data_IF_609320546939
#
_entry.id   IF_609320546939
#
_cell.length_a   1.000
_cell.length_b   1.000
_cell.length_c   1.000
_cell.angle_alpha   90.00
_cell.angle_beta   90.00
_cell.angle_gamma   90.00
#
_symmetry.space_group_name_H-M   'P 1'
#
loop_
_entity.id
_entity.type
_entity.pdbx_description
1 polymer ?
#
# COMPACT_ATOMS: atom_id res chain seq x y z
N UNK A 1 46.26 13.95 12.45
CA UNK A 1 45.17 14.05 12.44
C UNK A 1 44.45 13.45 10.93
N UNK A 2 45.36 12.85 10.25
CA UNK A 2 44.62 12.08 9.09
C UNK A 2 43.80 10.45 9.67
N UNK A 3 44.39 9.79 10.58
CA UNK A 3 43.83 8.38 10.94
C UNK A 3 42.73 8.81 11.18
N UNK A 4 42.23 9.83 11.93
CA UNK A 4 40.31 9.86 12.25
C UNK A 4 39.85 10.80 11.31
N UNK A 5 39.48 11.09 10.43
CA UNK A 5 39.45 11.47 9.09
C UNK A 5 38.91 10.11 8.36
N UNK A 6 39.94 9.53 8.02
CA UNK A 6 39.62 8.55 7.40
C UNK A 6 38.58 7.48 7.76
N UNK A 7 38.59 7.18 9.10
CA UNK A 7 37.64 6.30 9.80
C UNK A 7 36.16 6.83 9.59
N UNK A 8 35.88 8.19 9.93
CA UNK A 8 35.10 8.52 10.12
C UNK A 8 34.27 9.09 8.78
N UNK A 9 35.38 8.69 7.11
CA UNK A 9 34.75 8.81 5.91
C UNK A 9 34.14 7.09 5.65
N UNK A 10 34.90 6.80 6.08
CA UNK A 10 34.63 4.64 6.08
C UNK A 10 32.98 4.58 6.89
N UNK A 11 33.29 5.21 7.97
CA UNK A 11 31.87 5.11 8.73
C UNK A 11 30.43 5.81 8.22
N UNK A 12 30.83 6.61 7.32
CA UNK A 12 29.92 7.38 6.48
C UNK A 12 29.12 6.66 5.37
N UNK A 13 30.52 6.94 4.68
CA UNK A 13 30.20 5.76 3.41
C UNK A 13 29.45 4.18 3.69
N UNK A 14 29.66 3.62 4.83
CA UNK A 14 29.05 2.62 5.63
C UNK A 14 27.49 2.70 5.40
N UNK A 15 27.22 4.04 6.13
CA UNK A 15 25.85 4.48 6.73
C UNK A 15 25.16 4.60 5.43
N UNK A 16 25.83 5.31 4.36
CA UNK A 16 25.39 5.75 3.30
C UNK A 16 24.83 4.44 2.41
N UNK A 17 25.69 3.58 2.26
CA UNK A 17 26.01 2.20 1.33
C UNK A 17 24.94 1.21 2.63
N UNK A 18 24.87 1.40 3.42
CA UNK A 18 23.52 0.62 4.43
C UNK A 18 22.04 0.75 4.26
N UNK A 19 22.46 2.15 3.97
CA UNK A 19 20.50 2.67 4.00
C UNK A 19 20.26 2.55 2.53
N UNK A 20 20.96 1.88 1.49
CA UNK A 20 20.17 1.66 0.10
C UNK A 20 20.11 0.31 -0.05
N UNK A 21 19.62 -0.69 0.83
CA UNK A 21 19.79 -1.96 1.00
C UNK A 21 18.26 -2.48 1.54
N UNK A 22 17.51 -1.55 1.82
CA UNK A 22 16.25 -2.34 2.34
C UNK A 22 15.05 -2.19 1.35
N UNK A 23 15.60 -2.89 0.03
CA UNK A 23 14.56 -3.81 -0.55
C UNK A 23 13.35 -4.51 0.52
N UNK A 24 12.71 -4.08 1.14
CA UNK A 24 11.55 -4.87 1.80
C UNK A 24 11.17 -5.27 0.47
N UNK A 25 11.50 -6.50 0.41
CA UNK A 25 10.87 -7.67 -0.37
C UNK A 25 9.93 -8.31 0.75
N UNK A 26 9.22 -7.80 1.68
CA UNK A 26 7.88 -8.28 2.60
C UNK A 26 7.22 -8.88 1.29
N UNK A 27 6.97 -9.89 0.70
CA UNK A 27 5.84 -10.05 0.24
C UNK A 27 4.67 -10.18 1.24
N UNK A 28 3.45 -9.06 0.96
CA UNK A 28 2.85 -9.16 1.98
C UNK A 28 2.99 -7.16 2.49
N UNK A 29 4.01 -6.77 1.81
CA UNK A 29 4.22 -5.17 1.81
C UNK A 29 2.92 -4.69 1.03
N UNK A 30 2.06 -4.03 1.45
CA UNK A 30 0.66 -3.36 0.68
C UNK A 30 1.36 -1.65 1.08
N UNK A 31 1.47 -0.80 -0.18
CA UNK A 31 1.29 -0.07 0.08
C UNK A 31 0.51 1.20 0.07
N UNK A 32 0.37 2.01 1.10
CA UNK A 32 -0.86 2.48 0.96
C UNK A 32 -0.34 4.16 1.51
N UNK A 33 -1.57 5.28 0.21
CA UNK A 33 -0.70 6.04 0.54
C UNK A 33 -1.83 7.67 -0.30
N UNK A 34 -1.96 8.33 -0.36
CA UNK A 34 -2.83 9.48 -1.19
C UNK A 34 -1.81 8.97 -2.82
N UNK A 35 -2.56 9.56 -3.96
CA UNK A 35 -2.44 9.29 -5.34
C UNK A 35 -0.93 10.24 -5.49
N UNK A 36 -0.74 11.19 -5.20
CA UNK A 36 -0.42 12.19 -5.23
C UNK A 36 2.07 12.10 -5.40
N UNK A 37 1.48 11.06 -3.96
CA UNK A 37 2.92 10.73 -3.47
C UNK A 37 3.05 9.16 -3.06
N UNK A 38 1.98 8.41 -3.46
CA UNK A 38 2.37 6.96 -3.16
C UNK A 38 2.57 6.31 -4.08
N UNK A 39 3.43 5.18 -4.24
CA UNK A 39 4.11 4.24 -4.96
C UNK A 39 4.32 3.37 -4.57
N UNK A 40 3.94 1.70 -5.37
CA UNK A 40 4.61 0.78 -5.21
C UNK A 40 5.29 0.03 -6.00
N UNK A 41 6.63 -0.61 -5.34
CA UNK A 41 7.46 -1.01 -5.78
C UNK A 41 8.86 -0.23 -6.91
N UNK A 42 7.97 1.02 -6.76
CA UNK A 42 8.66 2.18 -7.62
C UNK A 42 8.23 2.92 -8.49
N UNK A 43 6.87 2.52 -8.56
CA UNK A 43 5.95 2.76 -9.72
C UNK A 43 5.29 3.81 -8.60
N UNK A 44 4.59 4.85 -9.52
CA UNK A 44 3.76 5.95 -8.87
C UNK A 44 2.56 5.63 -8.82
N UNK A 45 1.91 5.76 -8.06
CA UNK A 45 0.16 5.40 -8.19
C UNK A 45 -0.41 6.15 -8.93
N UNK A 46 0.06 7.39 -9.58
CA UNK A 46 -0.51 8.05 -10.60
C UNK A 46 -0.59 7.19 -12.22
N UNK A 47 0.80 6.76 -12.35
CA UNK A 47 1.05 6.31 -13.47
C UNK A 47 0.87 4.72 -13.80
N UNK A 48 0.04 4.19 -12.57
CA UNK A 48 -0.78 2.95 -12.65
C UNK A 48 -2.66 3.10 -12.56
N UNK A 49 -2.88 2.47 -13.73
CA UNK A 49 -4.39 2.10 -13.87
C UNK A 49 -5.28 1.73 -12.88
N UNK A 50 -6.41 2.37 -11.99
CA UNK A 50 -6.81 1.87 -10.81
C UNK A 50 -7.87 0.75 -11.20
N UNK A 51 -7.18 -0.25 -10.37
CA UNK A 51 -7.98 -1.73 -11.10
C UNK A 51 -9.38 -2.01 -10.34
N UNK A 52 -9.67 -1.57 -9.18
CA UNK A 52 -10.66 -1.16 -8.31
C UNK A 52 -11.22 -0.18 -7.61
N UNK A 53 -12.67 0.29 -7.39
CA UNK A 53 -12.94 1.59 -6.79
C UNK A 53 -13.86 0.51 -5.74
N UNK A 54 -13.57 0.84 -4.23
CA UNK A 54 -14.71 0.73 -3.39
C UNK A 54 -14.63 1.77 -2.28
N UNK A 55 -16.44 2.43 -1.94
CA UNK A 55 -16.94 2.64 -1.74
C UNK A 55 -17.27 2.69 -0.21
N UNK A 56 -17.05 3.44 0.97
CA UNK A 56 -18.07 2.85 2.17
C UNK A 56 -18.88 4.51 1.79
N UNK A 57 -20.27 3.61 2.32
CA UNK A 57 -21.59 4.32 1.69
C UNK A 57 -22.25 3.64 3.02
N UNK A 58 -23.30 4.79 3.35
CA UNK A 58 -24.07 5.23 4.07
C UNK A 58 -25.75 4.94 3.56
N UNK A 59 -26.44 4.19 3.53
CA UNK A 59 -27.86 4.08 2.85
C UNK A 59 -28.69 3.75 4.27
N UNK A 60 -29.20 4.69 5.03
CA UNK A 60 -30.46 5.14 5.86
C UNK A 60 -29.40 4.56 6.74
N UNK A 61 -29.96 3.52 7.72
CA UNK A 61 -29.28 2.70 8.49
C UNK A 61 -28.03 1.75 8.27
N UNK A 62 -28.00 1.74 6.99
CA UNK A 62 -27.34 0.07 6.63
C UNK A 62 -25.58 1.10 6.46
N UNK A 63 -24.79 0.49 6.57
CA UNK A 63 -22.90 1.15 6.38
C UNK A 63 -22.33 -0.20 5.39
N UNK A 64 -21.76 -0.19 4.88
CA UNK A 64 -21.10 -1.14 3.72
C UNK A 64 -20.26 -0.58 2.80
N UNK A 65 -19.37 -1.58 2.32
CA UNK A 65 -18.75 -1.20 1.12
C UNK A 65 -19.49 -1.64 -0.14
N UNK A 66 -19.24 -0.86 -1.19
CA UNK A 66 -19.29 -0.67 -2.52
C UNK A 66 -18.51 -1.05 -3.41
N UNK A 67 -17.97 -1.81 -4.51
CA UNK A 67 -19.07 -3.39 -4.72
C UNK A 67 -18.52 -4.22 -3.15
N UNK A 68 -19.92 -4.70 -2.87
CA UNK A 68 -19.07 -5.65 -2.65
C UNK A 68 -18.28 -6.66 -2.39
N UNK A 69 -18.15 -7.46 -3.44
CA UNK A 69 -16.99 -8.01 -3.47
C UNK A 69 -16.92 -7.59 -5.51
N UNK A 70 -15.52 -8.04 -4.96
CA UNK A 70 -15.18 -7.00 -6.34
C UNK A 70 -13.82 -8.34 -7.07
N UNK A 71 -13.19 -8.48 -8.19
CA UNK A 71 -12.86 -9.65 -8.70
C UNK A 71 -12.04 -9.03 -9.74
N UNK A 72 -10.84 -9.48 -9.31
CA UNK A 72 -9.32 -8.85 -10.27
C UNK A 72 -9.08 -9.51 -11.13
N UNK A 73 -8.73 -9.54 -12.57
CA UNK A 73 -7.93 -10.76 -12.97
C UNK A 73 -6.67 -10.83 -13.22
N UNK A 74 -6.13 -11.67 -12.43
CA UNK A 74 -4.55 -11.52 -12.73
C UNK A 74 -3.80 -12.21 -14.38
N UNK A 75 -4.69 -12.70 -14.81
CA UNK A 75 -3.51 -13.39 -16.49
C UNK A 75 -3.72 -12.34 -17.15
N UNK A 76 -4.11 -11.11 -17.12
CA UNK A 76 -3.81 -9.61 -18.39
C UNK A 76 -2.92 -9.20 -17.88
N UNK A 77 -2.31 -9.09 -16.74
CA UNK A 77 -1.41 -8.27 -15.89
C UNK A 77 0.54 -9.08 -15.45
N UNK A 78 1.10 -8.99 -16.62
CA UNK A 78 2.32 -9.48 -16.20
C UNK A 78 3.61 -8.43 -15.63
N UNK A 79 3.47 -8.65 -14.14
CA UNK A 79 4.35 -7.96 -13.12
C UNK A 79 3.86 -6.50 -13.57
N UNK A 80 2.78 -6.41 -13.37
CA UNK A 80 2.00 -4.50 -12.96
C UNK A 80 1.44 -4.97 -11.40
N UNK A 81 1.71 -4.06 -10.58
CA UNK A 81 1.45 -3.92 -9.19
C UNK A 81 -0.37 -3.89 -9.55
N UNK A 82 -1.53 -4.15 -8.91
CA UNK A 82 -2.77 -3.53 -8.38
C UNK A 82 -2.08 -3.02 -7.79
N UNK A 83 -3.17 -1.82 -8.09
CA UNK A 83 -4.04 -0.36 -7.49
C UNK A 83 -5.84 -0.34 -6.90
N UNK A 84 -5.81 -0.67 -5.89
CA UNK A 84 -6.91 -0.41 -5.35
C UNK A 84 -7.36 1.17 -4.83
N UNK A 85 -8.41 1.74 -5.10
CA UNK A 85 -9.01 3.19 -4.89
C UNK A 85 -9.71 2.45 -3.15
N UNK A 86 -9.83 3.64 -2.27
CA UNK A 86 -10.51 3.15 -1.53
C UNK A 86 -11.50 5.00 -1.09
N UNK A 87 -12.76 4.86 -1.25
CA UNK A 87 -13.21 6.38 -0.52
C UNK A 87 -14.29 6.10 0.59
N UNK A 88 -14.10 7.08 1.27
CA UNK A 88 -15.16 6.96 2.38
C UNK A 88 -16.08 8.51 1.92
N UNK A 89 -17.13 7.78 1.40
CA UNK A 89 -18.46 8.61 1.30
C UNK A 89 -19.36 8.55 2.10
N UNK A 90 -19.51 8.20 3.00
CA UNK A 90 -20.29 7.84 4.34
C UNK A 90 -19.93 9.28 5.05
N UNK A 91 -20.90 9.61 5.83
CA UNK A 91 -20.85 10.85 6.86
C UNK A 91 -20.04 10.47 8.40
N UNK A 92 -19.54 9.11 8.55
CA UNK A 92 -18.82 9.04 9.42
C UNK A 92 -16.80 7.98 9.02
N UNK A 93 -15.91 8.29 9.87
CA UNK A 93 -14.94 7.20 9.94
C UNK A 93 -15.71 5.94 9.13
N UNK A 94 -14.73 5.49 8.59
CA UNK A 94 -14.90 4.36 8.06
C UNK A 94 -13.50 3.24 7.78
N UNK A 95 -13.69 1.98 8.50
CA UNK A 95 -12.33 0.89 8.69
C UNK A 95 -12.26 0.17 7.48
N UNK A 96 -11.49 0.36 6.68
CA UNK A 96 -10.85 -0.87 5.56
C UNK A 96 -10.08 -1.80 5.95
N UNK A 97 -10.26 -3.00 5.56
CA UNK A 97 -9.65 -4.22 6.27
C UNK A 97 -9.16 -5.25 5.14
N UNK A 98 -7.93 -5.01 4.23
CA UNK A 98 -7.84 -6.19 3.27
C UNK A 98 -6.70 -7.31 4.08
N UNK A 99 -7.36 -8.37 4.26
CA UNK A 99 -6.11 -9.83 4.44
C UNK A 99 -7.17 -11.50 3.50
N UNK A 100 -5.97 -11.98 3.85
CA UNK A 100 -6.39 -13.60 3.72
C UNK A 100 -7.10 -14.00 5.45
N UNK A 101 -8.05 -14.18 5.50
CA UNK A 101 -8.55 -14.73 6.55
C UNK A 101 -8.47 -15.82 7.25
N UNK A 102 -7.81 -16.76 6.13
CA UNK A 102 -7.31 -18.12 6.80
C UNK A 102 -6.16 -17.61 7.03
N UNK A 103 -4.60 -17.13 6.77
CA UNK A 103 -3.68 -16.96 7.34
C UNK A 103 -3.28 -15.69 7.55
N UNK A 104 -3.89 -15.26 7.75
CA UNK A 104 -4.06 -13.13 8.43
C UNK A 104 -2.61 -13.25 9.66
N UNK A 105 -2.50 -13.71 10.54
CA UNK A 105 -1.10 -13.99 11.28
C UNK A 105 0.45 -14.18 10.56
N UNK A 106 0.08 -14.87 9.55
CA UNK A 106 1.79 -15.22 8.38
C UNK A 106 2.19 -13.88 7.62
N UNK A 107 3.26 -13.53 8.24
CA UNK A 107 4.21 -12.84 7.72
C UNK A 107 3.72 -12.41 6.67
N UNK A 108 3.68 -12.85 5.26
CA UNK A 108 3.49 -13.59 4.01
C UNK A 108 2.50 -12.64 3.49
N UNK A 109 1.22 -12.23 4.47
CA UNK A 109 -0.24 -12.46 3.83
C UNK A 109 -0.18 -10.66 3.49
N UNK A 110 -1.05 -10.66 2.87
CA UNK A 110 -1.46 -9.20 2.19
C UNK A 110 -2.45 -8.79 3.25
N UNK A 111 -1.81 -7.50 4.26
CA UNK A 111 -2.53 -6.61 5.05
C UNK A 111 -3.08 -5.80 4.82
N UNK A 112 -3.99 -4.95 4.37
CA UNK A 112 -3.95 -3.52 4.28
C UNK A 112 -4.80 -2.89 5.39
N UNK A 113 -4.70 -2.48 6.49
CA UNK A 113 -5.60 -1.78 7.75
C UNK A 113 -5.83 -0.33 7.62
N UNK A 114 -6.75 0.64 6.90
CA UNK A 114 -6.97 1.95 7.31
C UNK A 114 -8.22 2.37 7.52
N UNK A 115 -8.25 3.63 8.28
CA UNK A 115 -9.41 4.21 8.60
C UNK A 115 -9.51 5.30 7.80
N UNK A 116 -10.71 5.96 7.31
CA UNK A 116 -10.88 7.00 6.11
C UNK A 116 -12.00 7.45 7.13
N UNK A 117 -11.21 9.55 6.95
CA UNK A 117 -12.28 10.04 7.36
C UNK A 117 -13.59 10.41 6.66
N UNK A 118 -14.84 10.78 6.39
CA UNK A 118 -15.76 11.25 5.55
C UNK A 118 -15.06 12.33 4.74
N UNK A 119 -15.38 11.46 2.91
CA UNK A 119 -14.40 11.95 2.19
C UNK A 119 -13.37 11.65 1.44
N UNK A 120 -12.25 11.29 2.35
CA UNK A 120 -11.26 10.36 2.13
C UNK A 120 -10.93 9.65 1.30
N UNK A 121 -10.03 9.47 0.59
CA UNK A 121 -9.57 9.15 -0.90
C UNK A 121 -8.02 8.52 -0.20
N UNK A 122 -7.68 6.87 -0.33
CA UNK A 122 -6.76 6.54 -0.33
C UNK A 122 -6.20 5.52 -0.92
N UNK A 123 -5.38 5.02 -1.48
CA UNK A 123 -4.79 4.28 -2.61
C UNK A 123 -3.90 3.20 -2.43
N UNK A 124 -4.20 1.67 -2.41
CA UNK A 124 -3.55 0.72 -1.89
C UNK A 124 -3.37 -0.20 -3.07
N UNK A 125 -1.27 0.16 -2.80
CA UNK A 125 -0.58 -0.79 -4.01
C UNK A 125 -0.63 -2.66 -3.56
N UNK A 126 -0.76 -3.06 -4.20
CA UNK A 126 -0.36 -4.50 -4.05
C UNK A 126 0.92 -5.15 -4.84
N UNK A 127 2.24 -5.23 -4.14
CA UNK A 127 2.88 -5.58 -5.15
C UNK A 127 2.56 -7.22 -6.01
N UNK A 128 2.82 -7.71 -7.24
CA UNK A 128 2.66 -8.81 -7.64
C UNK A 128 3.92 -9.45 -8.56
N UNK A 129 4.44 -10.23 -7.80
CA UNK A 129 5.75 -10.68 -8.28
C UNK A 129 6.15 -11.53 -9.90
#
# INVERSE_FOLDING_TARGET
MGKTMLGVFFGLVMVVAGASAAFAHQAGGVEVGDLETGSVVGQSFKELDVDAELYALELGSIKTWYPPVTVIDFKVRPGRPVLLKVTNNSSTEHGFWLTDNTTQAAPTVVNAKVVLKPGETKFIGIPTS
#
